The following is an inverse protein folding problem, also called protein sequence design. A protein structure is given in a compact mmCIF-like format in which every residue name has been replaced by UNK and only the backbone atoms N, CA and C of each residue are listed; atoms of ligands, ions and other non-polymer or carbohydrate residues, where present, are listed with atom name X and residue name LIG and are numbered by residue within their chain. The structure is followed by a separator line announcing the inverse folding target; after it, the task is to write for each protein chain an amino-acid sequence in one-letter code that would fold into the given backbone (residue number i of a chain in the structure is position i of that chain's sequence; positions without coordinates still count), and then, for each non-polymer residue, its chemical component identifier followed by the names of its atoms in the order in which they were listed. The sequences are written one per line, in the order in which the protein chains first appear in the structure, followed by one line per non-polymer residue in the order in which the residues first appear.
data_IF_141104949774
#
_entry.id   IF_141104949774
#
_cell.length_a   1.000
_cell.length_b   1.000
_cell.length_c   1.000
_cell.angle_alpha   90.00
_cell.angle_beta   90.00
_cell.angle_gamma   90.00
#
_symmetry.space_group_name_H-M   'P 1'
#
loop_
_entity.id
_entity.type
_entity.pdbx_description
1 polymer ?
#
# COMPACT_ATOMS: atom_id res chain seq x y z
N UNK A 1 -69.97 -39.94 16.38
CA UNK A 1 -69.26 -40.44 16.43
C UNK A 1 -67.72 -39.21 17.49
N UNK A 2 -67.05 -40.13 17.93
CA UNK A 2 -66.33 -39.53 18.89
C UNK A 2 -66.74 -38.68 20.08
N UNK A 3 -67.48 -39.45 21.20
CA UNK A 3 -67.59 -39.32 23.01
C UNK A 3 -69.02 -39.75 23.54
N UNK A 4 -69.03 -39.65 24.85
CA UNK A 4 -70.19 -40.04 26.04
C UNK A 4 -71.96 -40.20 25.17
N UNK A 5 -72.27 -41.26 25.12
CA UNK A 5 -73.72 -41.03 24.60
C UNK A 5 -74.33 -40.87 25.98
N UNK A 6 -75.07 -39.25 25.84
CA UNK A 6 -75.94 -39.13 27.14
C UNK A 6 -76.82 -40.17 27.69
N UNK A 7 -77.59 -40.95 28.63
CA UNK A 7 -78.28 -41.96 29.22
C UNK A 7 -77.69 -43.35 28.62
N UNK A 8 -76.28 -43.56 28.28
CA UNK A 8 -75.78 -45.26 28.31
C UNK A 8 -75.46 -45.74 29.96
N UNK A 9 -75.73 -47.13 30.23
CA UNK A 9 -75.09 -46.91 31.63
C UNK A 9 -73.68 -47.34 31.26
N UNK A 10 -73.04 -47.16 32.42
CA UNK A 10 -71.49 -47.40 32.54
C UNK A 10 -71.13 -48.66 32.03
N UNK A 11 -71.51 -49.42 31.99
CA UNK A 11 -71.13 -51.17 31.60
C UNK A 11 -71.18 -51.30 30.02
N UNK A 12 -72.51 -50.21 29.34
CA UNK A 12 -72.29 -50.52 27.74
C UNK A 12 -71.63 -49.50 27.13
N UNK A 13 -70.45 -48.55 27.75
CA UNK A 13 -69.16 -48.03 27.20
C UNK A 13 -68.90 -48.81 25.54
N UNK A 14 -68.78 -47.96 24.70
CA UNK A 14 -67.82 -48.19 23.80
C UNK A 14 -66.81 -48.63 24.18
N UNK A 15 -65.63 -49.64 22.74
CA UNK A 15 -64.62 -49.56 23.47
C UNK A 15 -63.24 -48.93 23.34
N UNK A 16 -63.65 -47.96 22.22
CA UNK A 16 -62.61 -46.86 22.32
C UNK A 16 -62.94 -45.80 23.26
N UNK A 17 -63.78 -45.57 24.33
CA UNK A 17 -64.00 -45.34 25.07
C UNK A 17 -63.30 -45.72 26.44
N UNK A 18 -63.14 -47.31 26.61
CA UNK A 18 -62.54 -48.04 27.42
C UNK A 18 -61.36 -47.78 27.39
N UNK A 19 -60.75 -48.04 26.44
CA UNK A 19 -59.39 -47.26 26.16
C UNK A 19 -58.78 -45.94 25.79
N UNK A 20 -59.55 -45.46 25.82
CA UNK A 20 -59.13 -43.71 26.24
C UNK A 20 -59.44 -43.82 28.02
N UNK A 21 -60.08 -44.20 28.56
CA UNK A 21 -59.71 -44.48 30.01
C UNK A 21 -58.31 -45.26 30.34
N UNK A 22 -58.28 -46.37 29.87
CA UNK A 22 -57.16 -46.85 30.13
C UNK A 22 -56.00 -45.74 30.05
N UNK A 23 -55.50 -45.16 29.17
CA UNK A 23 -54.79 -44.45 28.81
C UNK A 23 -54.32 -43.48 29.36
N UNK A 24 -55.67 -42.76 29.90
CA UNK A 24 -55.44 -41.66 30.93
C UNK A 24 -54.74 -42.43 32.08
N UNK A 25 -55.33 -43.52 32.72
CA UNK A 25 -54.67 -43.98 33.72
C UNK A 25 -53.16 -44.76 33.45
N UNK A 26 -52.96 -44.90 32.48
CA UNK A 26 -51.78 -45.34 32.08
C UNK A 26 -51.05 -43.65 32.43
N UNK A 27 -51.34 -43.09 31.51
CA UNK A 27 -50.74 -41.37 31.51
C UNK A 27 -50.52 -40.93 32.60
N UNK A 28 -51.44 -40.98 33.94
CA UNK A 28 -51.17 -40.86 35.41
C UNK A 28 -50.39 -41.86 35.97
N UNK A 29 -50.32 -42.89 35.64
CA UNK A 29 -49.24 -43.51 36.42
C UNK A 29 -47.64 -43.15 36.25
N UNK A 30 -47.51 -43.12 34.20
CA UNK A 30 -46.04 -42.52 33.72
C UNK A 30 -45.89 -41.60 34.10
N UNK A 31 -47.07 -40.04 34.57
CA UNK A 31 -46.70 -39.15 35.48
C UNK A 31 -46.29 -39.31 36.69
N UNK A 32 -46.73 -40.08 37.17
CA UNK A 32 -46.44 -40.09 38.99
C UNK A 32 -44.78 -40.95 39.31
N UNK A 33 -44.63 -41.96 37.80
CA UNK A 33 -43.18 -42.33 38.13
C UNK A 33 -42.36 -41.63 37.87
N UNK A 34 -42.37 -40.30 36.52
CA UNK A 34 -41.16 -39.78 36.23
C UNK A 34 -41.07 -38.02 36.50
N UNK A 35 -42.31 -37.80 37.51
CA UNK A 35 -42.54 -36.41 37.76
C UNK A 35 -41.58 -36.24 38.98
N UNK A 36 -40.98 -36.69 39.88
CA UNK A 36 -39.67 -36.89 40.90
C UNK A 36 -38.44 -36.21 39.88
N UNK A 37 -38.51 -37.16 38.57
CA UNK A 37 -36.97 -36.99 37.88
C UNK A 37 -37.39 -35.87 37.23
N UNK A 38 -38.69 -35.66 36.69
CA UNK A 38 -38.63 -34.15 35.79
C UNK A 38 -38.72 -33.18 36.98
N UNK A 39 -38.98 -32.94 38.05
CA UNK A 39 -38.72 -31.91 39.12
C UNK A 39 -36.92 -31.89 39.38
N UNK A 40 -36.84 -33.13 39.65
CA UNK A 40 -35.49 -32.86 40.10
C UNK A 40 -34.28 -32.35 38.93
N UNK A 41 -34.33 -32.48 37.37
CA UNK A 41 -34.01 -32.60 36.34
C UNK A 41 -33.73 -31.03 35.96
N UNK A 42 -35.48 -30.24 36.25
CA UNK A 42 -35.62 -28.74 36.64
C UNK A 42 -35.09 -28.20 37.58
N UNK A 43 -34.51 -28.45 38.43
CA UNK A 43 -33.84 -28.09 39.89
C UNK A 43 -32.40 -27.82 39.50
N UNK A 44 -32.31 -29.19 39.00
CA UNK A 44 -30.31 -29.36 38.79
C UNK A 44 -30.61 -28.09 37.26
N UNK A 45 -31.09 -27.42 36.50
CA UNK A 45 -30.88 -26.76 35.43
C UNK A 45 -31.08 -25.60 35.76
N UNK A 46 -32.18 -25.18 36.72
CA UNK A 46 -32.35 -24.17 37.30
C UNK A 46 -31.37 -23.43 38.20
N UNK A 47 -31.05 -24.17 38.85
CA UNK A 47 -29.84 -23.69 40.16
C UNK A 47 -28.56 -23.90 39.46
N UNK A 48 -27.82 -24.38 37.87
CA UNK A 48 -26.90 -24.00 37.43
C UNK A 48 -26.81 -23.11 35.83
N UNK A 49 -28.06 -23.05 35.59
CA UNK A 49 -28.42 -21.87 34.78
C UNK A 49 -28.26 -20.70 35.39
N UNK A 50 -29.17 -20.34 36.37
CA UNK A 50 -29.36 -18.66 37.08
C UNK A 50 -28.02 -18.83 37.60
N UNK A 51 -27.46 -19.83 38.11
CA UNK A 51 -26.48 -19.35 38.89
C UNK A 51 -25.06 -18.82 37.66
N UNK A 52 -24.64 -19.59 36.88
CA UNK A 52 -24.18 -19.31 35.96
C UNK A 52 -24.09 -18.39 35.25
N UNK A 53 -25.37 -17.77 34.57
CA UNK A 53 -25.76 -16.60 34.56
C UNK A 53 -25.50 -15.46 34.99
N UNK A 54 -25.92 -15.36 36.57
CA UNK A 54 -25.52 -14.13 37.42
C UNK A 54 -24.12 -13.81 37.66
N UNK A 55 -23.51 -15.43 38.27
CA UNK A 55 -22.26 -15.20 38.40
C UNK A 55 -20.89 -14.85 36.94
N UNK A 56 -21.04 -15.68 35.87
CA UNK A 56 -19.97 -15.85 35.14
C UNK A 56 -20.65 -15.11 33.84
N UNK A 57 -22.07 -14.70 33.10
CA UNK A 57 -22.40 -14.17 31.99
C UNK A 57 -22.64 -12.65 32.54
N UNK A 58 -23.46 -12.03 33.39
CA UNK A 58 -23.28 -10.81 33.57
C UNK A 58 -22.40 -10.17 34.15
N UNK A 59 -21.25 -10.55 35.02
CA UNK A 59 -20.11 -10.63 35.68
C UNK A 59 -18.89 -10.35 34.41
N UNK A 60 -19.03 -11.13 33.60
CA UNK A 60 -18.24 -11.17 32.02
C UNK A 60 -18.60 -9.71 31.16
N UNK A 61 -19.48 -9.30 30.85
CA UNK A 61 -20.68 -8.25 30.26
C UNK A 61 -20.05 -7.50 30.57
N UNK A 62 -20.08 -6.86 32.09
CA UNK A 62 -19.66 -5.98 33.13
C UNK A 62 -18.37 -5.59 33.01
N UNK A 63 -17.54 -6.60 32.88
CA UNK A 63 -15.87 -6.61 32.70
C UNK A 63 -15.77 -6.57 34.42
N UNK A 64 -16.48 -6.89 34.71
CA UNK A 64 -16.02 -7.20 36.43
C UNK A 64 -15.27 -8.39 36.45
N UNK A 65 -15.47 -9.89 36.03
CA UNK A 65 -14.79 -11.30 35.51
C UNK A 65 -13.74 -11.02 35.48
N UNK A 66 -13.30 -9.84 34.26
CA UNK A 66 -12.03 -9.12 33.99
C UNK A 66 -11.18 -8.72 35.10
N UNK A 67 -11.54 -7.95 36.05
CA UNK A 67 -11.22 -6.96 37.69
C UNK A 67 -11.01 -8.47 38.42
N UNK A 68 -11.93 -9.27 38.32
CA UNK A 68 -11.42 -10.14 39.47
C UNK A 68 -10.33 -10.88 38.80
N UNK A 69 -10.03 -11.36 37.94
CA UNK A 69 -8.57 -12.20 37.20
C UNK A 69 -7.35 -10.79 37.32
N UNK A 70 -7.50 -9.87 37.48
CA UNK A 70 -6.74 -8.64 37.40
C UNK A 70 -6.05 -8.58 39.15
N UNK A 71 -7.01 -8.99 40.23
CA UNK A 71 -6.75 -9.07 41.69
C UNK A 71 -5.74 -10.25 42.36
N UNK A 72 -4.99 -9.13 42.75
CA UNK A 72 -3.78 -10.25 43.10
C UNK A 72 -4.38 -11.27 44.14
N UNK A 73 -4.35 -12.62 44.18
CA UNK A 73 -4.42 -13.34 44.97
C UNK A 73 -6.13 -14.03 44.99
N UNK A 74 -6.45 -13.82 44.61
CA UNK A 74 -8.09 -14.56 43.96
C UNK A 74 -8.09 -15.96 43.15
N UNK A 75 -6.87 -15.86 42.38
CA UNK A 75 -6.75 -17.25 41.82
C UNK A 75 -4.91 -17.78 42.21
N UNK A 76 -5.16 -18.82 43.22
CA UNK A 76 -3.64 -19.00 43.37
C UNK A 76 -2.73 -19.65 42.43
N UNK A 77 -1.26 -18.86 42.69
CA UNK A 77 -0.64 -18.88 41.22
C UNK A 77 -0.75 -18.38 39.80
N UNK A 78 -1.75 -17.88 39.94
CA UNK A 78 -1.92 -17.19 38.38
C UNK A 78 -1.45 -15.52 38.58
N UNK A 79 -0.37 -15.29 37.54
CA UNK A 79 0.13 -13.76 37.33
C UNK A 79 0.41 -13.79 35.81
N UNK A 80 -0.26 -12.95 34.95
CA UNK A 80 -0.23 -12.65 33.86
C UNK A 80 0.68 -12.15 33.33
N UNK A 81 1.74 -11.26 34.09
CA UNK A 81 2.75 -10.75 33.90
C UNK A 81 4.42 -12.26 33.56
N UNK A 82 3.64 -13.03 34.60
CA UNK A 82 4.69 -14.17 34.77
C UNK A 82 4.89 -15.09 33.60
N UNK A 83 3.35 -15.00 33.11
CA UNK A 83 2.92 -15.83 32.25
C UNK A 83 3.41 -15.47 30.37
N UNK A 84 3.22 -14.36 30.14
CA UNK A 84 3.55 -13.54 29.29
C UNK A 84 5.03 -13.12 29.13
N UNK A 85 5.97 -13.24 30.04
CA UNK A 85 7.24 -13.02 30.40
C UNK A 85 7.72 -11.50 30.24
N UNK A 86 6.60 -10.15 31.06
CA UNK A 86 6.82 -8.92 31.25
C UNK A 86 7.67 -9.01 32.34
N UNK A 87 9.11 -8.29 31.94
CA UNK A 87 9.34 -7.33 33.53
C UNK A 87 9.07 -5.59 32.96
N UNK A 88 7.88 -6.00 34.36
CA UNK A 88 7.23 -4.54 34.68
C UNK A 88 6.24 -4.82 35.58
N UNK A 89 5.25 -4.29 36.30
CA UNK A 89 4.78 -3.86 37.15
C UNK A 89 3.07 -5.08 36.13
N UNK A 90 2.21 -5.19 37.72
CA UNK A 90 1.21 -6.48 37.45
C UNK A 90 0.44 -6.07 35.93
N UNK A 91 0.27 -6.87 34.88
CA UNK A 91 -0.14 -6.98 33.61
C UNK A 91 -1.67 -7.40 33.63
N UNK A 92 -2.68 -5.78 33.64
CA UNK A 92 -4.30 -6.07 33.85
C UNK A 92 -4.46 -6.10 32.78
N UNK A 93 -5.16 -7.00 32.70
CA UNK A 93 -5.86 -8.03 31.87
C UNK A 93 -7.34 -6.83 31.38
N UNK A 94 -8.02 -6.71 32.39
CA UNK A 94 -8.84 -5.86 31.96
C UNK A 94 -8.92 -4.47 31.05
N UNK A 95 -7.89 -3.88 31.63
CA UNK A 95 -7.04 -2.60 30.59
C UNK A 95 -6.50 -3.10 29.45
N UNK A 96 -6.06 -4.67 29.53
CA UNK A 96 -5.46 -5.04 27.64
C UNK A 96 -6.02 -5.27 27.23
N UNK A 97 -7.39 -5.89 27.31
CA UNK A 97 -8.70 -6.13 26.38
C UNK A 97 -9.47 -4.90 26.37
N UNK A 98 -9.63 -4.01 26.84
CA UNK A 98 -10.26 -2.34 26.51
C UNK A 98 -9.10 -2.07 25.70
N UNK A 99 -8.12 -2.01 25.54
CA UNK A 99 -6.97 -1.80 24.69
C UNK A 99 -7.39 -1.85 23.04
N UNK A 100 -6.91 -3.74 23.72
CA UNK A 100 -7.59 -4.56 22.47
C UNK A 100 -8.99 -4.20 21.55
N UNK A 101 -10.04 -3.89 22.42
CA UNK A 101 -10.87 -3.42 21.75
C UNK A 101 -11.09 -2.07 21.29
N UNK A 102 -9.89 -1.28 21.11
CA UNK A 102 -9.87 -0.16 20.52
C UNK A 102 -8.78 -0.05 19.72
N UNK A 103 -8.48 -1.19 19.32
CA UNK A 103 -7.33 -1.69 17.81
C UNK A 103 -5.93 -1.36 18.05
N UNK A 104 -5.57 -1.12 19.58
CA UNK A 104 -4.12 -0.97 19.91
C UNK A 104 -3.57 -2.10 19.64
N UNK A 105 -2.08 -1.92 19.50
CA UNK A 105 -1.02 -2.98 19.14
C UNK A 105 -0.52 -3.86 20.37
N UNK A 106 -0.22 -5.02 20.65
CA UNK A 106 0.19 -5.43 21.01
C UNK A 106 1.64 -4.99 21.76
N UNK A 107 2.03 -4.26 21.06
CA UNK A 107 3.59 -3.32 21.74
C UNK A 107 3.19 -2.30 22.87
N UNK A 108 2.29 -1.56 22.45
CA UNK A 108 1.41 -0.59 23.20
C UNK A 108 0.70 -0.99 24.33
N UNK A 109 -0.11 -2.18 23.94
CA UNK A 109 -1.04 -2.91 25.09
C UNK A 109 -0.33 -3.49 26.46
N UNK A 110 0.85 -4.16 25.78
CA UNK A 110 1.46 -5.16 26.79
C UNK A 110 3.25 -3.88 27.73
N UNK A 111 2.99 -2.60 27.16
CA UNK A 111 4.28 -1.94 27.57
C UNK A 111 5.45 -2.73 27.35
N UNK A 112 5.47 -3.26 25.90
CA UNK A 112 6.68 -4.06 25.74
C UNK A 112 8.11 -2.87 25.27
N UNK A 113 7.82 -1.38 25.55
CA UNK A 113 8.57 -0.26 25.28
C UNK A 113 9.63 -0.31 27.08
N UNK A 114 8.99 -0.63 27.79
CA UNK A 114 9.80 -1.04 28.92
C UNK A 114 10.42 -2.44 29.15
N UNK A 115 10.43 -3.60 28.57
CA UNK A 115 11.18 -4.63 28.32
C UNK A 115 12.29 -4.44 27.12
N UNK A 116 12.20 -3.98 26.31
CA UNK A 116 12.72 -3.59 24.78
C UNK A 116 12.80 -2.16 24.30
N UNK A 117 13.68 -1.25 24.63
CA UNK A 117 13.92 -0.01 24.08
C UNK A 117 14.37 0.03 22.46
N UNK A 118 13.21 -0.18 21.75
CA UNK A 118 13.52 0.05 19.82
C UNK A 118 14.97 1.21 19.86
N UNK A 119 14.93 2.14 20.33
CA UNK A 119 15.77 2.95 20.00
C UNK A 119 17.32 3.08 20.30
N UNK A 120 17.49 1.99 21.40
CA UNK A 120 18.38 1.11 21.65
C UNK A 120 18.85 0.25 20.73
N UNK A 121 17.75 -0.22 20.23
CA UNK A 121 18.25 -1.80 18.97
C UNK A 121 18.28 -0.86 18.24
N UNK A 122 17.87 0.09 17.37
CA UNK A 122 17.50 0.31 16.22
C UNK A 122 18.57 1.77 16.17
N UNK A 123 19.61 1.88 17.02
CA UNK A 123 20.31 3.02 17.36
C UNK A 123 21.23 2.68 16.04
N UNK A 124 20.98 3.58 14.89
CA UNK A 124 22.31 3.85 13.79
C UNK A 124 23.00 5.26 13.86
N UNK A 125 23.18 5.84 14.99
CA UNK A 125 23.97 7.00 15.31
C UNK A 125 25.22 6.60 15.36
N UNK A 126 25.55 5.79 15.60
CA UNK A 126 27.16 5.52 15.94
C UNK A 126 27.75 4.93 14.37
N UNK A 127 27.13 4.05 13.71
CA UNK A 127 27.08 3.85 12.56
C UNK A 127 27.45 5.24 11.50
N UNK A 128 26.56 6.01 11.67
CA UNK A 128 25.69 7.08 10.68
C UNK A 128 27.43 7.93 11.17
N UNK A 129 27.84 8.20 12.31
CA UNK A 129 28.82 9.21 12.78
C UNK A 129 30.22 8.41 12.22
N UNK A 130 30.46 7.08 12.46
CA UNK A 130 31.98 6.36 11.87
C UNK A 130 31.56 7.01 10.57
N UNK A 131 30.78 6.13 10.16
CA UNK A 131 30.50 6.91 7.95
C UNK A 131 31.15 8.20 7.87
N UNK A 132 30.04 9.55 8.68
CA UNK A 132 30.91 10.46 8.22
C UNK A 132 32.04 11.15 8.31
N UNK A 133 32.72 10.62 9.52
CA UNK A 133 33.82 10.36 10.01
C UNK A 133 35.05 10.28 9.26
N UNK A 134 34.81 9.00 8.88
CA UNK A 134 35.61 8.02 7.70
C UNK A 134 35.59 8.68 5.98
N UNK A 135 34.35 9.52 5.77
CA UNK A 135 34.28 9.91 4.78
C UNK A 135 35.48 11.66 4.44
N UNK A 136 35.42 12.28 5.74
CA UNK A 136 35.91 13.57 6.11
C UNK A 136 37.18 13.16 5.92
N UNK A 137 38.02 12.04 6.26
CA UNK A 137 39.26 11.50 6.17
C UNK A 137 39.69 11.22 4.79
N UNK A 138 38.79 11.04 4.13
CA UNK A 138 38.87 10.51 2.27
C UNK A 138 39.47 11.69 1.61
N UNK A 139 40.61 10.80 1.21
CA UNK A 139 41.41 11.60 0.67
C UNK A 139 41.16 11.49 -1.07
N UNK A 140 40.48 11.52 -1.99
CA UNK A 140 40.56 11.53 -3.11
C UNK A 140 41.91 12.25 -3.83
N UNK A 141 42.96 10.98 -4.44
CA UNK A 141 43.37 11.64 -5.71
C UNK A 141 43.13 10.90 -6.55
N UNK A 142 42.88 11.67 -7.94
CA UNK A 142 42.99 11.34 -8.93
C UNK A 142 43.84 11.04 -9.75
N UNK A 143 44.18 9.88 -10.41
CA UNK A 143 45.26 9.80 -11.03
C UNK A 143 45.48 10.96 -12.29
N UNK A 144 46.73 11.05 -12.55
CA UNK A 144 47.25 12.37 -13.13
C UNK A 144 46.81 12.19 -14.80
N UNK A 145 45.71 13.24 -15.18
CA UNK A 145 45.03 13.46 -16.58
C UNK A 145 45.77 14.01 -17.29
N UNK A 146 46.32 13.50 -17.99
CA UNK A 146 47.37 14.77 -19.18
C UNK A 146 46.41 14.63 -20.20
N UNK A 147 45.82 16.24 -20.96
CA UNK A 147 45.01 16.04 -22.08
C UNK A 147 46.38 16.07 -22.59
N UNK A 148 47.07 17.22 -22.89
CA UNK A 148 47.92 17.37 -23.54
C UNK A 148 49.57 17.83 -22.75
N UNK A 149 50.65 16.95 -23.05
CA UNK A 149 51.69 17.45 -22.84
C UNK A 149 52.39 18.25 -23.58
N UNK A 150 53.56 19.36 -22.47
CA UNK A 150 54.16 20.39 -23.51
C UNK A 150 54.31 20.21 -24.67
N UNK A 151 55.77 18.67 -25.04
CA UNK A 151 56.02 18.39 -26.62
C UNK A 151 54.58 18.88 -27.30
N UNK A 152 53.80 18.17 -26.94
CA UNK A 152 52.66 18.01 -27.95
C UNK A 152 52.06 19.55 -27.87
N UNK A 153 51.82 20.88 -26.97
CA UNK A 153 51.51 21.75 -27.21
C UNK A 153 52.52 22.50 -28.46
N UNK A 154 53.87 22.33 -27.91
CA UNK A 154 55.16 23.00 -28.62
C UNK A 154 54.70 22.52 -30.09
N UNK A 155 54.45 21.70 -30.29
CA UNK A 155 54.63 20.47 -31.69
C UNK A 155 53.35 21.33 -32.42
N UNK A 156 52.46 21.62 -31.75
CA UNK A 156 51.03 22.23 -32.59
C UNK A 156 50.93 23.55 -32.98
N UNK A 157 51.92 24.44 -32.04
CA UNK A 157 52.23 26.04 -32.52
C UNK A 157 53.12 26.17 -33.12
N UNK A 158 54.61 25.05 -33.28
CA UNK A 158 55.42 25.41 -33.64
C UNK A 158 54.72 24.81 -35.90
N UNK A 159 53.45 23.83 -35.50
CA UNK A 159 53.12 23.62 -36.95
C UNK A 159 52.23 24.42 -37.29
N UNK A 160 51.41 25.09 -36.24
CA UNK A 160 50.79 26.45 -36.90
C UNK A 160 51.59 27.49 -37.43
N UNK A 161 52.56 27.84 -37.00
CA UNK A 161 53.36 28.95 -37.00
C UNK A 161 54.06 28.40 -38.96
N UNK A 162 54.75 26.97 -38.58
CA UNK A 162 55.09 26.78 -39.65
C UNK A 162 54.17 26.99 -41.06
N UNK A 163 52.93 26.68 -40.83
CA UNK A 163 52.17 27.13 -42.00
C UNK A 163 51.82 28.23 -42.62
N UNK A 164 52.44 29.67 -41.95
CA UNK A 164 52.31 30.49 -42.16
C UNK A 164 52.85 30.91 -43.34
N UNK A 165 52.01 31.69 -44.53
CA UNK A 165 52.86 31.81 -45.88
C UNK A 165 53.50 32.89 -45.43
N UNK A 166 54.81 33.03 -46.82
CA UNK A 166 55.80 34.53 -46.81
C UNK A 166 54.52 35.62 -46.55
N UNK A 167 54.92 36.47 -46.67
CA UNK A 167 54.49 37.91 -46.75
C UNK A 167 54.87 38.23 -48.30
N UNK A 168 52.91 38.39 -48.37
CA UNK A 168 52.81 38.82 -50.15
C UNK A 168 52.75 40.27 -50.26
N UNK A 169 52.55 40.77 -49.50
CA UNK A 169 52.64 42.21 -49.43
C UNK A 169 53.22 42.94 -50.56
N UNK A 170 54.27 43.09 -51.04
CA UNK A 170 54.41 43.10 -52.43
C UNK A 170 54.09 42.58 -53.20
N UNK A 171 53.84 41.32 -53.47
CA UNK A 171 53.47 40.46 -54.22
C UNK A 171 52.04 41.09 -55.05
N UNK A 172 51.15 41.60 -53.93
CA UNK A 172 49.98 42.49 -54.31
C UNK A 172 49.79 43.39 -54.67
N UNK A 173 50.41 43.69 -54.12
CA UNK A 173 51.27 45.67 -54.74
C UNK A 173 51.31 45.38 -55.99
N UNK A 174 52.29 44.58 -56.62
CA UNK A 174 52.61 44.17 -57.69
C UNK A 174 51.60 43.81 -58.84
N UNK A 175 50.80 42.89 -58.14
CA UNK A 175 49.30 42.48 -58.98
C UNK A 175 48.42 43.34 -59.21
N UNK A 176 48.28 44.99 -58.37
CA UNK A 176 47.39 45.86 -58.67
C UNK A 176 47.64 46.71 -59.71
N UNK A 177 49.27 46.72 -59.90
CA UNK A 177 49.46 47.31 -60.96
C UNK A 177 49.16 46.79 -62.70
N UNK A 178 49.20 48.06 -63.66
CA UNK A 178 48.97 47.45 -64.97
C UNK A 178 50.10 46.87 -65.73
N UNK A 179 50.08 45.82 -66.48
CA UNK A 179 50.61 45.15 -66.99
C UNK A 179 51.40 45.79 -68.03
N UNK A 180 51.33 46.65 -68.71
CA UNK A 180 51.59 47.59 -69.14
C UNK A 180 52.38 49.41 -68.67
N UNK A 181 53.48 49.54 -69.30
CA UNK A 181 53.83 50.62 -68.94
C UNK A 181 52.67 51.78 -69.18
N UNK A 182 52.10 51.56 -70.55
CA UNK A 182 51.15 52.49 -70.98
C UNK A 182 50.25 51.63 -71.71
N UNK A 183 49.00 52.24 -71.73
CA UNK A 183 47.74 51.62 -72.55
C UNK A 183 47.77 51.26 -73.54
N UNK A 184 48.00 50.46 -74.15
CA UNK A 184 48.36 49.66 -75.36
C UNK A 184 47.33 50.56 -76.67
N UNK A 185 46.15 50.20 -76.05
CA UNK A 185 44.85 50.98 -76.24
C UNK A 185 44.96 52.42 -77.02
N UNK A 186 46.04 53.35 -75.54
CA UNK A 186 46.14 54.43 -76.08
C UNK A 186 47.18 54.90 -76.37
N UNK A 187 48.20 54.22 -76.98
CA UNK A 187 49.52 53.98 -77.85
C UNK A 187 48.95 53.57 -79.51
N UNK A 188 47.60 52.80 -79.65
CA UNK A 188 47.85 52.69 -80.87
C UNK A 188 46.48 53.47 -81.52
N UNK A 189 45.91 54.65 -80.50
CA UNK A 189 44.94 55.47 -80.43
C UNK A 189 46.05 56.92 -81.23
N UNK A 190 47.09 57.18 -80.35
CA UNK A 190 48.01 57.93 -80.67
C UNK A 190 48.70 57.56 -82.27
N UNK A 191 48.83 56.33 -82.37
CA UNK A 191 49.59 56.01 -83.95
C UNK A 191 48.32 56.02 -84.64
N UNK A 192 47.03 55.98 -84.57
CA UNK A 192 46.00 56.08 -85.81
C UNK A 192 46.05 57.46 -85.53
N UNK A 193 45.93 58.74 -84.76
CA UNK A 193 46.02 60.08 -84.93
C UNK A 193 47.22 60.77 -85.69
N UNK A 194 48.30 59.98 -85.62
CA UNK A 194 49.71 60.53 -86.37
C UNK A 194 49.05 59.53 -87.76
N UNK A 195 48.99 58.32 -88.28
CA UNK A 195 48.10 58.26 -89.28
C UNK A 195 47.89 59.13 -90.80
N UNK A 196 46.75 59.70 -89.58
CA UNK A 196 46.07 61.12 -90.49
C UNK A 196 46.92 62.05 -91.00
N UNK A 197 47.90 62.17 -90.38
CA UNK A 197 48.68 63.28 -90.29
C UNK A 197 49.99 63.10 -91.72
N UNK A 198 49.96 61.82 -92.17
CA UNK A 198 51.22 61.51 -92.89
C UNK A 198 51.02 60.83 -94.48
N UNK A 199 51.60 61.13 -95.15
CA UNK A 199 52.05 59.86 -96.50
C UNK A 199 51.25 59.13 -96.65
N UNK A 200 50.11 58.16 -98.05
CA UNK A 200 49.58 57.20 -97.83
C UNK A 200 50.28 56.12 -97.31
N UNK A 201 51.83 56.05 -97.78
CA UNK A 201 52.59 54.36 -97.56
C UNK A 201 52.68 54.55 -96.16
N UNK A 202 52.86 55.51 -95.37
CA UNK A 202 53.42 55.48 -93.64
C UNK A 202 51.94 55.76 -92.71
N UNK A 203 50.81 55.40 -93.58
CA UNK A 203 49.57 56.00 -93.29
C UNK A 203 49.09 54.72 -92.70
N UNK A 204 49.23 53.66 -93.90
CA UNK A 204 48.62 52.38 -93.51
C UNK A 204 49.88 51.74 -92.21
N UNK A 205 50.54 51.75 -92.72
CA UNK A 205 52.16 50.96 -91.48
C UNK A 205 51.90 51.14 -90.18
N UNK A 206 51.49 52.35 -90.17
CA UNK A 206 51.00 53.18 -88.34
C UNK A 206 49.38 52.84 -87.66
N UNK A 207 48.56 52.60 -88.94
CA UNK A 207 47.18 51.43 -88.95
C UNK A 207 47.04 50.49 -88.45
N UNK A 208 48.27 49.64 -89.22
CA UNK A 208 48.29 48.39 -88.90
C UNK A 208 48.77 47.96 -87.36
N UNK A 209 50.23 48.60 -86.99
CA UNK A 209 50.33 48.95 -85.49
C UNK A 209 49.46 49.18 -84.68
N UNK A 210 48.77 50.01 -85.14
CA UNK A 210 47.49 50.49 -84.34
C UNK A 210 46.48 49.06 -83.67
N UNK A 211 46.07 48.46 -84.91
CA UNK A 211 45.68 47.09 -85.13
C UNK A 211 46.27 45.79 -84.39
N UNK A 212 47.74 45.90 -84.60
CA UNK A 212 48.27 44.98 -83.78
C UNK A 212 48.64 44.98 -82.31
N UNK A 213 48.64 46.52 -82.19
CA UNK A 213 48.28 46.68 -80.51
C UNK A 213 47.17 46.51 -79.96
N UNK A 214 46.07 46.77 -80.55
CA UNK A 214 44.76 46.04 -80.22
C UNK A 214 44.74 44.76 -79.65
N UNK A 215 45.08 43.83 -80.35
CA UNK A 215 44.92 42.56 -80.57
C UNK A 215 45.79 42.13 -79.51
N UNK A 216 46.95 42.53 -79.43
CA UNK A 216 47.55 42.05 -78.65
C UNK A 216 46.92 42.46 -77.06
N UNK A 217 46.35 43.69 -76.79
CA UNK A 217 46.05 44.24 -75.95
C UNK A 217 44.56 43.13 -75.06
N UNK A 218 44.09 42.55 -76.49
CA UNK A 218 43.02 41.44 -76.41
C UNK A 218 43.50 40.59 -75.62
N UNK A 219 44.65 39.59 -76.61
CA UNK A 219 45.37 38.24 -76.48
C UNK A 219 45.92 38.75 -74.60
N UNK A 220 46.73 39.59 -74.40
CA UNK A 220 47.11 39.66 -73.10
C UNK A 220 45.75 39.86 -71.63
N UNK A 221 44.86 40.21 -72.55
CA UNK A 221 43.39 40.24 -71.36
C UNK A 221 43.16 39.27 -71.28
N UNK A 222 42.71 38.19 -72.49
CA UNK A 222 42.80 37.02 -72.21
C UNK A 222 43.07 35.62 -71.29
N UNK A 223 44.07 36.07 -71.54
CA UNK A 223 45.61 34.98 -71.18
C UNK A 223 45.83 35.21 -69.84
N UNK A 224 45.80 36.92 -69.23
CA UNK A 224 46.38 37.31 -67.96
C UNK A 224 45.35 37.58 -66.80
N UNK A 225 44.18 38.29 -66.98
CA UNK A 225 43.47 38.88 -66.49
C UNK A 225 43.03 37.61 -65.37
N UNK A 226 42.56 36.40 -66.15
CA UNK A 226 41.95 35.55 -64.99
C UNK A 226 42.76 34.65 -64.16
N UNK A 227 44.22 34.59 -64.82
CA UNK A 227 44.94 33.98 -64.00
C UNK A 227 46.14 34.61 -62.78
N UNK A 228 45.72 36.03 -62.83
CA UNK A 228 46.47 37.40 -62.61
C UNK A 228 45.33 37.34 -61.30
N UNK A 229 43.94 37.42 -61.16
CA UNK A 229 42.84 37.19 -60.34
C UNK A 229 42.84 36.47 -59.52
N UNK A 230 42.81 35.28 -59.86
CA UNK A 230 42.75 34.04 -59.21
C UNK A 230 44.17 33.63 -58.18
N UNK A 231 45.24 34.07 -58.88
CA UNK A 231 46.33 34.66 -57.63
C UNK A 231 46.00 35.03 -56.51
N UNK A 232 45.49 36.43 -57.11
CA UNK A 232 45.11 37.47 -55.97
C UNK A 232 44.34 36.62 -54.95
N UNK A 233 43.45 36.21 -55.13
CA UNK A 233 42.47 35.62 -54.73
C UNK A 233 42.87 34.25 -53.60
N UNK A 234 43.77 33.27 -54.62
CA UNK A 234 44.27 32.68 -53.84
C UNK A 234 45.21 33.13 -52.74
N UNK A 235 46.05 34.06 -52.84
CA UNK A 235 46.86 34.71 -52.08
C UNK A 235 46.24 35.46 -50.52
N UNK A 236 44.59 35.69 -50.84
CA UNK A 236 44.26 36.40 -49.88
C UNK A 236 43.55 35.05 -49.20
N UNK A 237 42.93 34.00 -49.61
CA UNK A 237 42.21 32.63 -49.31
C UNK A 237 43.52 32.02 -47.90
N UNK A 238 44.89 32.72 -48.79
CA UNK A 238 46.14 31.35 -48.27
C UNK A 238 46.14 32.31 -46.80
N UNK A 239 46.51 33.98 -47.16
CA UNK A 239 46.86 34.30 -45.82
C UNK A 239 45.61 34.34 -44.65
N UNK A 240 44.47 34.42 -44.87
CA UNK A 240 43.07 34.26 -43.97
C UNK A 240 43.32 33.46 -43.36
N UNK A 241 43.32 31.99 -44.41
CA UNK A 241 43.22 30.48 -43.82
C UNK A 241 44.33 30.10 -42.40
N UNK A 242 45.49 31.13 -43.09
CA UNK A 242 46.99 30.74 -42.05
C UNK A 242 46.67 31.56 -40.84
N UNK A 243 46.18 32.90 -40.90
CA UNK A 243 45.83 33.29 -39.47
C UNK A 243 44.21 32.63 -38.95
N UNK A 244 43.78 32.28 -39.34
CA UNK A 244 43.08 31.50 -38.98
C UNK A 244 42.73 30.01 -37.98
N UNK A 245 44.19 30.14 -38.74
CA UNK A 245 44.87 28.26 -38.22
C UNK A 245 45.68 28.62 -37.02
N UNK A 246 45.98 29.77 -36.77
CA UNK A 246 47.41 30.03 -35.82
C UNK A 246 46.00 30.80 -34.33
N UNK A 247 44.77 31.11 -34.77
CA UNK A 247 43.86 32.11 -34.00
C UNK A 247 43.22 30.33 -33.56
N UNK A 248 42.71 29.62 -34.07
CA UNK A 248 42.57 28.54 -33.75
C UNK A 248 43.02 27.30 -32.95
N UNK A 249 44.45 27.34 -33.33
CA UNK A 249 45.33 26.35 -32.68
C UNK A 249 45.32 27.43 -31.27
N UNK A 250 45.68 28.43 -31.21
CA UNK A 250 45.63 29.08 -29.69
C UNK A 250 44.36 29.12 -28.78
N UNK A 251 43.58 29.32 -29.66
CA UNK A 251 42.26 29.11 -28.85
C UNK A 251 41.85 27.74 -28.03
N UNK A 252 42.50 26.47 -28.95
CA UNK A 252 42.10 25.45 -28.40
C UNK A 252 43.14 24.79 -27.70
N UNK A 253 44.46 25.38 -27.83
CA UNK A 253 45.44 24.99 -26.81
C UNK A 253 45.19 25.81 -25.29
N UNK A 254 44.33 27.33 -25.11
CA UNK A 254 43.89 27.58 -24.08
C UNK A 254 42.90 26.66 -23.55
N UNK A 255 42.14 26.73 -24.09
CA UNK A 255 40.98 25.69 -23.83
C UNK A 255 41.52 24.27 -22.95
N UNK A 256 42.34 23.54 -23.88
CA UNK A 256 42.86 22.50 -22.86
C UNK A 256 43.51 22.33 -22.37
N UNK A 257 44.63 24.05 -21.63
CA UNK A 257 45.24 24.66 -20.66
C UNK A 257 44.02 24.18 -19.52
N UNK A 258 42.73 25.19 -19.75
CA UNK A 258 41.82 25.58 -18.64
C UNK A 258 41.15 24.32 -18.40
N UNK A 259 41.05 23.07 -19.15
CA UNK A 259 40.50 22.01 -18.88
C UNK A 259 41.29 21.02 -17.89
N UNK A 260 42.68 20.93 -18.49
CA UNK A 260 44.05 20.65 -17.43
C UNK A 260 43.53 20.80 -16.31
N UNK A 261 43.71 22.78 -16.14
CA UNK A 261 43.64 23.33 -14.67
C UNK A 261 42.49 22.79 -13.61
N UNK A 262 41.43 22.87 -14.27
CA UNK A 262 39.98 22.55 -13.88
C UNK A 262 40.58 20.93 -13.46
N UNK A 263 40.56 20.00 -14.03
CA UNK A 263 40.55 18.46 -13.37
C UNK A 263 41.27 18.20 -12.51
N UNK A 264 42.62 19.40 -12.59
CA UNK A 264 43.87 18.70 -11.45
C UNK A 264 43.47 19.70 -10.10
N UNK A 265 42.56 21.01 -10.30
CA UNK A 265 42.35 21.75 -8.89
C UNK A 265 40.56 21.33 -8.21
N UNK A 266 39.38 21.52 -9.49
CA UNK A 266 38.68 21.28 -9.07
C UNK A 266 38.29 20.27 -9.27
N UNK A 267 37.84 19.31 -10.21
CA UNK A 267 37.39 17.82 -10.00
C UNK A 267 37.36 17.26 -8.38
N UNK A 268 38.47 17.21 -7.97
CA UNK A 268 38.99 16.28 -6.70
C UNK A 268 37.48 17.05 -5.32
N UNK A 269 37.33 18.29 -5.68
CA UNK A 269 35.83 18.91 -4.90
C UNK A 269 35.19 18.38 -5.36
N UNK A 270 34.86 18.53 -6.61
CA UNK A 270 33.67 17.82 -7.22
C UNK A 270 32.63 16.26 -6.93
N UNK A 271 34.13 15.51 -6.89
CA UNK A 271 33.78 14.36 -6.87
C UNK A 271 33.20 14.21 -4.91
N UNK A 272 34.28 14.92 -4.26
CA UNK A 272 33.91 15.29 -2.91
C UNK A 272 32.91 15.60 -2.35
N UNK A 273 31.92 16.46 -3.46
CA UNK A 273 30.67 16.78 -2.68
C UNK A 273 29.92 15.92 -3.50
N UNK A 274 29.85 15.80 -4.24
CA UNK A 274 28.76 14.64 -5.37
C UNK A 274 29.12 13.17 -4.36
N UNK A 275 30.09 12.86 -3.79
CA UNK A 275 30.29 11.12 -3.04
C UNK A 275 29.34 11.94 -1.61
N UNK A 276 29.71 13.04 -1.01
CA UNK A 276 29.25 13.55 -0.11
C UNK A 276 27.16 13.63 -0.11
N UNK A 277 26.88 14.22 -1.16
CA UNK A 277 25.36 14.15 -1.50
C UNK A 277 24.79 12.93 -1.69
N UNK A 278 25.46 11.94 -2.22
CA UNK A 278 25.29 10.14 -2.07
C UNK A 278 25.22 9.66 -1.08
N UNK A 279 26.59 9.73 -0.11
CA UNK A 279 26.05 9.13 1.18
C UNK A 279 25.27 9.82 2.37
N UNK A 280 25.20 10.78 2.00
CA UNK A 280 24.27 11.56 2.98
C UNK A 280 22.62 10.93 2.46
N UNK A 281 22.33 10.89 0.99
CA UNK A 281 20.63 10.02 0.74
C UNK A 281 20.78 9.10 1.35
N UNK A 282 21.89 8.17 1.63
CA UNK A 282 21.72 6.56 1.69
C UNK A 282 21.48 6.64 3.13
N UNK A 283 22.10 6.94 3.63
CA UNK A 283 22.16 7.42 5.78
C UNK A 283 20.21 7.88 5.50
N UNK A 284 19.82 9.21 4.90
CA UNK A 284 18.43 9.36 5.24
C UNK A 284 17.47 8.14 4.68
N UNK A 285 17.61 7.64 3.85
CA UNK A 285 17.08 6.10 3.75
C UNK A 285 17.00 5.31 4.57
N UNK A 286 18.08 5.02 5.39
CA UNK A 286 18.67 4.34 6.58
C UNK A 286 17.62 4.93 8.23
N UNK A 287 17.82 6.02 7.71
CA UNK A 287 16.83 6.73 9.14
C UNK A 287 15.24 6.85 8.85
N UNK A 288 15.23 6.61 8.20
CA UNK A 288 13.45 6.98 7.17
C UNK A 288 12.64 5.10 7.09
N UNK A 289 13.84 4.62 6.98
CA UNK A 289 13.52 3.02 7.31
C UNK A 289 13.37 2.72 8.58
N UNK A 290 14.35 3.20 9.55
CA UNK A 290 14.39 2.66 10.82
C UNK A 290 12.43 3.18 11.74
N UNK A 291 12.77 4.68 11.29
CA UNK A 291 11.96 5.28 12.28
C UNK A 291 10.57 4.67 11.20
N UNK A 292 10.36 4.12 10.15
CA UNK A 292 9.36 3.39 9.56
C UNK A 292 8.94 2.14 10.55
N UNK A 293 10.21 1.46 10.40
CA UNK A 293 9.89 0.20 11.13
C UNK A 293 9.82 0.38 12.83
N UNK A 294 10.29 1.45 13.47
CA UNK A 294 9.79 1.74 15.10
C UNK A 294 7.94 1.83 15.04
N UNK A 295 7.82 2.55 14.12
CA UNK A 295 6.51 3.31 13.59
C UNK A 295 5.34 1.60 13.78
N UNK A 296 5.89 1.26 12.26
CA UNK A 296 4.91 -0.13 12.34
C UNK A 296 4.51 -1.40 13.16
N UNK A 297 6.03 -1.59 13.58
CA UNK A 297 6.13 -2.51 15.40
C UNK A 297 5.35 -1.82 16.33
N UNK A 298 5.45 -0.03 16.56
CA UNK A 298 4.60 -0.01 17.88
C UNK A 298 2.80 -0.06 17.44
N UNK A 299 2.72 0.68 16.12
CA UNK A 299 1.39 1.21 16.05
C UNK A 299 0.52 -0.15 15.20
N UNK A 300 1.41 -0.21 13.89
CA UNK A 300 0.88 -1.39 12.96
C UNK A 300 0.69 -2.92 12.94
N UNK A 301 1.92 -3.22 13.68
CA UNK A 301 1.64 -4.90 13.38
C UNK A 301 1.30 -5.06 15.35
N UNK A 302 0.85 -6.57 14.69
CA UNK A 302 0.13 -7.27 15.56
C UNK A 302 -1.02 -6.76 16.60
N UNK A 303 -2.15 -5.82 15.76
CA UNK A 303 -3.29 -5.44 16.59
C UNK A 303 -4.00 -6.54 16.93
N UNK A 304 -4.23 -5.94 17.87
CA UNK A 304 -5.25 -7.17 19.19
C UNK A 304 -6.58 -7.02 19.14
N UNK A 305 -7.09 -6.36 18.06
CA UNK A 305 -8.48 -6.38 18.43
C UNK A 305 -9.32 -7.74 17.52
N UNK A 306 -8.43 -8.95 16.76
CA UNK A 306 -9.33 -9.91 16.38
C UNK A 306 -9.56 -10.68 17.77
N UNK A 307 -8.51 -10.90 18.55
CA UNK A 307 -8.28 -11.79 19.91
C UNK A 307 -9.04 -11.16 21.15
N UNK A 308 -9.41 -9.57 20.75
CA UNK A 308 -11.12 -9.13 21.89
C UNK A 308 -12.10 -9.81 21.10
N UNK A 309 -12.15 -9.45 19.44
CA UNK A 309 -13.65 -9.74 19.57
C UNK A 309 -13.43 -11.09 19.64
N UNK A 310 -12.70 -12.47 19.31
CA UNK A 310 -12.56 -13.84 19.61
C UNK A 310 -13.13 -13.90 20.68
N UNK A 311 -12.58 -13.20 22.36
CA UNK A 311 -13.20 -13.56 23.35
C UNK A 311 -14.67 -12.81 23.54
N UNK A 312 -15.20 -11.67 22.77
CA UNK A 312 -16.14 -11.56 22.78
C UNK A 312 -17.58 -12.26 21.98
N UNK A 313 -16.97 -13.02 21.14
CA UNK A 313 -17.32 -14.31 20.54
C UNK A 313 -17.73 -15.15 21.16
N UNK A 314 -16.82 -15.57 22.37
CA UNK A 314 -17.04 -16.46 22.98
C UNK A 314 -18.36 -16.84 24.14
N UNK A 315 -17.77 -14.95 24.65
CA UNK A 315 -18.74 -14.58 25.35
C UNK A 315 -20.45 -14.68 24.94
N UNK A 316 -21.06 -14.21 23.82
CA UNK A 316 -21.89 -14.67 22.95
C UNK A 316 -22.30 -15.49 22.49
N UNK A 317 -21.38 -16.64 22.16
CA UNK A 317 -22.07 -18.33 22.49
C UNK A 317 -22.13 -18.72 23.83
N UNK A 318 -21.45 -18.54 24.59
CA UNK A 318 -21.70 -19.11 25.81
C UNK A 318 -22.87 -18.92 26.55
N UNK A 319 -23.11 -17.44 26.87
CA UNK A 319 -23.72 -16.92 27.30
C UNK A 319 -25.54 -16.48 26.88
N UNK A 320 -25.34 -15.47 25.80
CA UNK A 320 -26.41 -15.47 24.55
C UNK A 320 -27.03 -16.80 24.02
N UNK A 321 -26.42 -17.70 23.49
CA UNK A 321 -26.86 -18.57 22.47
C UNK A 321 -27.37 -19.76 23.94
N UNK A 322 -26.01 -20.18 24.54
CA UNK A 322 -26.54 -21.53 25.06
C UNK A 322 -26.94 -21.27 26.46
N UNK A 323 -26.65 -20.30 27.14
CA UNK A 323 -27.24 -19.79 28.58
C UNK A 323 -28.55 -19.89 28.64
N UNK A 324 -29.08 -18.90 27.48
CA UNK A 324 -30.67 -18.44 27.31
C UNK A 324 -30.88 -19.70 26.61
N UNK A 325 -30.85 -20.47 26.48
CA UNK A 325 -31.43 -21.45 25.22
C UNK A 325 -31.70 -22.96 26.72
N UNK A 326 -30.47 -22.81 27.66
CA UNK A 326 -30.46 -23.63 28.77
C UNK A 326 -31.43 -22.61 29.59
N UNK A 327 -31.95 -21.65 30.42
CA UNK A 327 -32.48 -20.89 30.51
C UNK A 327 -34.38 -21.19 30.24
N UNK A 328 -34.39 -21.22 28.74
CA UNK A 328 -35.24 -21.41 28.09
C UNK A 328 -36.01 -22.72 28.51
N UNK A 329 -35.13 -23.49 28.32
CA UNK A 329 -35.28 -25.08 28.43
C UNK A 329 -36.06 -25.41 29.63
N UNK A 330 -35.23 -25.27 30.92
CA UNK A 330 -35.73 -25.30 31.95
C UNK A 330 -36.86 -24.62 32.83
N UNK A 331 -37.37 -23.32 32.40
CA UNK A 331 -38.56 -22.75 32.07
C UNK A 331 -39.67 -23.31 31.37
N UNK A 332 -39.69 -23.71 29.84
CA UNK A 332 -40.66 -24.93 29.63
C UNK A 332 -41.02 -26.20 30.17
N UNK A 333 -39.69 -26.86 30.85
CA UNK A 333 -39.52 -28.12 31.94
C UNK A 333 -40.71 -27.68 33.04
N UNK A 334 -39.97 -26.51 33.85
CA UNK A 334 -40.89 -26.18 35.14
C UNK A 334 -42.64 -25.99 34.88
N UNK A 335 -42.92 -25.61 33.82
CA UNK A 335 -44.19 -24.94 33.26
C UNK A 335 -45.06 -26.00 33.18
N UNK A 336 -44.07 -27.26 32.06
CA UNK A 336 -44.60 -28.70 31.99
C UNK A 336 -44.68 -29.52 33.59
N UNK A 337 -44.16 -29.16 34.36
CA UNK A 337 -44.37 -29.70 35.41
C UNK A 337 -45.35 -29.03 36.38
N UNK A 338 -45.33 -27.83 36.36
CA UNK A 338 -46.59 -27.41 37.12
C UNK A 338 -47.76 -28.21 36.47
N UNK A 339 -47.94 -27.71 35.76
CA UNK A 339 -49.19 -28.31 34.55
C UNK A 339 -49.42 -30.08 34.90
N UNK A 340 -48.72 -30.99 34.99
CA UNK A 340 -48.74 -32.03 35.29
C UNK A 340 -49.60 -32.72 36.72
N UNK A 341 -49.70 -31.86 37.66
CA UNK A 341 -50.21 -32.14 38.87
C UNK A 341 -51.88 -31.68 38.60
N UNK A 342 -52.36 -30.62 37.60
CA UNK A 342 -53.98 -30.63 37.47
C UNK A 342 -54.25 -31.68 36.54
N UNK A 343 -53.45 -31.76 36.17
CA UNK A 343 -53.68 -32.95 34.63
C UNK A 343 -53.73 -34.07 35.27
N UNK A 344 -53.54 -34.45 36.61
CA UNK A 344 -53.27 -35.94 37.07
C UNK A 344 -54.87 -35.67 37.67
N UNK A 345 -54.98 -35.06 38.52
CA UNK A 345 -56.79 -34.73 38.73
C UNK A 345 -57.94 -34.90 37.42
N UNK A 346 -57.30 -33.98 36.65
CA UNK A 346 -58.78 -34.31 35.56
C UNK A 346 -58.44 -35.32 34.67
N UNK A 347 -57.17 -35.90 34.71
CA UNK A 347 -56.73 -37.53 34.02
C UNK A 347 -57.54 -38.65 34.53
N UNK A 348 -57.66 -38.12 36.19
CA UNK A 348 -58.17 -39.57 37.22
C UNK A 348 -59.66 -39.25 37.08
N UNK A 349 -60.16 -37.89 37.22
CA UNK A 349 -61.86 -37.67 37.17
C UNK A 349 -62.32 -38.44 35.61
N UNK A 350 -61.87 -37.97 34.41
CA UNK A 350 -62.37 -38.49 33.14
C UNK A 350 -61.93 -39.44 33.04
N UNK A 351 -61.22 -40.53 33.52
CA UNK A 351 -60.66 -42.05 33.34
C UNK A 351 -62.36 -42.68 33.99
N UNK A 352 -62.56 -42.28 34.90
CA UNK A 352 -64.31 -42.59 35.81
C UNK A 352 -65.40 -42.46 34.84
N UNK A 353 -65.24 -41.31 33.82
CA UNK A 353 -65.88 -41.01 32.44
C UNK A 353 -65.96 -41.67 31.32
N UNK A 354 -64.48 -42.13 30.93
CA UNK A 354 -64.48 -43.20 30.14
C UNK A 354 -64.24 -44.46 30.08
N UNK A 355 -64.00 -45.17 31.12
CA UNK A 355 -63.51 -46.52 31.41
C UNK A 355 -64.78 -47.20 31.51
N UNK A 356 -64.88 -48.87 31.20
CA UNK A 356 -66.30 -49.42 31.47
C UNK A 356 -66.18 -50.07 32.32
N UNK A 357 -67.19 -50.51 33.32
CA UNK A 357 -67.57 -50.52 34.89
C UNK A 357 -67.98 -52.03 34.77
N UNK A 358 -67.92 -52.66 35.18
CA UNK A 358 -68.32 -54.51 35.49
C UNK A 358 -69.51 -54.54 36.01
N UNK A 359 -70.12 -53.61 36.94
CA UNK A 359 -71.41 -53.33 37.45
C UNK A 359 -72.04 -51.87 37.78
N UNK A 360 -73.25 -51.58 37.02
CA UNK A 360 -73.62 -50.90 37.18
C UNK A 360 -75.08 -50.48 38.36
N UNK A 361 -75.36 -49.34 39.04
CA UNK A 361 -76.16 -49.65 40.20
C UNK A 361 -77.46 -49.24 39.68
N UNK A 362 -78.65 -49.69 39.74
CA UNK A 362 -79.52 -49.80 39.25
C UNK A 362 -80.56 -48.93 40.08
N UNK A 363 -80.53 -47.12 39.70
CA UNK A 363 -81.47 -46.37 40.22
C UNK A 363 -82.94 -47.08 40.38
N UNK A 364 -83.58 -47.65 41.32
CA UNK A 364 -84.91 -47.98 41.91
C UNK A 364 -86.08 -46.79 41.82
N UNK A 365 -86.52 -46.09 41.03
CA UNK A 365 -87.72 -45.02 41.42
C UNK A 365 -88.51 -45.62 42.29
N UNK A 366 -88.43 -44.83 43.14
CA UNK A 366 -89.98 -44.94 44.93
C UNK A 366 -90.64 -45.67 43.51
N UNK A 367 -91.29 -46.80 44.14
CA UNK A 367 -92.49 -47.79 43.27
C UNK A 367 -93.27 -47.05 44.28
N UNK A 368 -94.25 -46.39 43.05
CA UNK A 368 -95.90 -46.06 43.60
C UNK A 368 -96.41 -47.16 43.12
N UNK A 369 -96.75 -47.93 44.23
CA UNK A 369 -97.59 -49.42 44.33
C UNK A 369 -99.19 -48.59 44.03
N UNK A 370 -99.28 -48.72 42.66
CA UNK A 370 -100.78 -48.91 42.39
C UNK A 370 -101.76 -49.42 43.02
N UNK A 371 -102.62 -48.77 43.91
CA UNK A 371 -103.99 -49.04 44.86
C UNK A 371 -104.87 -48.71 43.97
N UNK A 372 -105.38 -50.50 43.67
CA UNK A 372 -106.18 -50.13 42.27
C UNK A 372 -107.57 -49.60 43.82
N UNK A 373 -108.39 -48.77 43.64
CA UNK A 373 -109.35 -48.29 44.61
C UNK A 373 -110.87 -49.01 43.85
N UNK A 374 -111.33 -49.84 44.56
CA UNK A 374 -112.44 -50.07 44.92
C UNK A 374 -113.49 -49.12 44.19
N UNK A 375 -114.41 -49.22 42.59
CA UNK A 375 -115.78 -48.53 42.55
C UNK A 375 -116.80 -48.69 43.83
N UNK A 376 -117.37 -48.04 44.77
CA UNK A 376 -118.88 -48.22 45.22
C UNK A 376 -120.03 -48.35 43.91
N UNK A 377 -120.66 -49.18 44.15
CA UNK A 377 -121.82 -49.73 43.70
C UNK A 377 -123.20 -48.70 43.27
N UNK A 378 -123.83 -47.72 42.71
CA UNK A 378 -124.86 -47.49 43.14
C UNK A 378 -126.08 -48.24 42.23
N UNK A 379 -127.22 -48.78 42.59
CA UNK A 379 -128.09 -48.81 42.53
C UNK A 379 -129.52 -48.27 42.20
N UNK A 380 -130.13 -48.04 41.43
CA UNK A 380 -131.50 -47.06 40.71
C UNK A 380 -130.93 -45.82 40.77
#
# INVERSE_FOLDING_TARGET
PLGLKEGVLPTQRSSLSDAGGNFFMAGVGFSFIFSWLLMLLVMIIFVLGGNIYMLVCESWHNQQLLQLLDTPGVIPNFNLSEVLGLKGDTANFSEIYRQCQQDASLWKTLHLDQSVSLDELLNISQYTGDISTAFEKMNITLSPISLLNQSQKDLLLKASRAGQPPNFTLTLEQLDQNITQRSLLDLAAELEQLAEKVDADVKKDLEENALELRELEKQMQESFSGPLQGLKENILSVQSGAAQLEGQTTAALEQANGTQEFLEREMPNVIKNETRAFLEQLLDFFETYISWAKSSVTEEWARCKPIAQSLDNVETIGCDYIMDSVNAFWFSLGWCTLFLLPSIILAVRLAKFYRRMDIADVYRPPTFNAYKIPRPSTRH
#
